data_IF_782330299135
#
_entry.id   IF_782330299135
#
_cell.length_a   1.000
_cell.length_b   1.000
_cell.length_c   1.000
_cell.angle_alpha   90.00
_cell.angle_beta   90.00
_cell.angle_gamma   90.00
#
_symmetry.space_group_name_H-M   'P 1'
#
loop_
_entity.id
_entity.type
_entity.pdbx_description
1 polymer ?
#
# COMPACT_ATOMS: atom_id res chain seq x y z
N UNK A 1 -39.97 27.78 -26.91
CA UNK A 1 -38.68 28.10 -26.50
C UNK A 1 -38.61 27.57 -25.68
N UNK A 2 -38.31 25.91 -25.82
CA UNK A 2 -37.95 24.89 -24.80
C UNK A 2 -36.64 24.37 -24.91
N UNK A 3 -35.50 24.80 -24.50
CA UNK A 3 -33.76 24.64 -24.70
C UNK A 3 -33.14 24.90 -23.37
N UNK A 4 -33.46 25.01 -22.56
CA UNK A 4 -33.14 25.19 -20.87
C UNK A 4 -32.57 23.98 -20.57
N UNK A 5 -33.26 22.88 -20.27
CA UNK A 5 -33.84 21.75 -19.07
C UNK A 5 -32.95 21.05 -19.22
N UNK A 6 -32.00 20.84 -19.97
CA UNK A 6 -31.26 19.79 -19.93
C UNK A 6 -29.68 19.78 -19.41
N UNK A 7 -29.27 21.25 -19.43
CA UNK A 7 -27.95 21.55 -18.94
C UNK A 7 -27.74 21.45 -17.67
N UNK A 8 -28.68 20.83 -17.08
CA UNK A 8 -28.30 21.00 -15.16
C UNK A 8 -28.04 19.91 -15.08
N UNK A 9 -28.32 19.09 -15.49
CA UNK A 9 -27.60 17.22 -15.76
C UNK A 9 -26.45 17.23 -15.62
N UNK A 10 -25.70 18.31 -16.22
CA UNK A 10 -24.42 17.62 -17.06
C UNK A 10 -23.27 18.27 -16.04
N UNK A 11 -23.31 19.50 -15.32
CA UNK A 11 -22.80 20.30 -14.40
C UNK A 11 -22.62 19.29 -12.88
N UNK A 12 -23.12 18.34 -12.73
CA UNK A 12 -23.59 17.41 -11.34
C UNK A 12 -22.46 16.53 -11.48
N UNK A 13 -21.95 15.84 -12.47
CA UNK A 13 -21.10 14.52 -12.71
C UNK A 13 -20.23 15.00 -12.74
N UNK A 14 -19.24 16.84 -12.47
CA UNK A 14 -18.23 17.30 -12.55
C UNK A 14 -17.64 17.40 -11.09
N UNK A 15 -18.43 17.13 -10.17
CA UNK A 15 -18.32 17.30 -8.99
C UNK A 15 -18.02 15.99 -8.20
N UNK A 16 -17.97 14.97 -8.57
CA UNK A 16 -17.73 13.43 -8.50
C UNK A 16 -16.26 12.47 -9.22
N UNK A 17 -15.65 13.46 -10.28
CA UNK A 17 -13.97 12.86 -10.41
C UNK A 17 -13.38 12.98 -8.55
N UNK A 18 -13.28 11.64 -8.66
CA UNK A 18 -12.65 11.29 -7.26
C UNK A 18 -11.65 12.16 -6.84
N UNK A 19 -11.85 12.42 -5.36
CA UNK A 19 -10.69 13.03 -4.69
C UNK A 19 -9.73 11.96 -4.68
N UNK A 20 -8.83 12.21 -5.62
CA UNK A 20 -7.21 12.01 -5.46
C UNK A 20 -6.21 13.05 -4.66
N UNK A 21 -5.58 12.72 -4.03
CA UNK A 21 -4.82 13.98 -3.46
C UNK A 21 -4.21 14.60 -4.68
N UNK A 22 -4.59 16.06 -4.60
CA UNK A 22 -3.61 16.61 -6.02
C UNK A 22 -2.05 16.34 -6.29
N UNK A 23 -1.54 16.36 -5.21
CA UNK A 23 0.04 16.11 -5.06
C UNK A 23 0.21 14.66 -5.49
N UNK A 24 -0.36 13.84 -5.89
CA UNK A 24 -0.31 12.36 -6.81
C UNK A 24 0.09 12.14 -7.92
N UNK A 25 -1.20 13.29 -8.28
CA UNK A 25 -0.61 13.85 -10.07
C UNK A 25 0.53 14.65 -10.27
N UNK A 26 1.44 15.62 -9.26
CA UNK A 26 2.56 16.28 -9.36
C UNK A 26 2.96 15.81 -7.47
N UNK A 27 3.88 14.99 -7.60
CA UNK A 27 4.35 14.90 -6.25
C UNK A 27 5.68 15.81 -6.32
N UNK A 28 5.88 16.52 -5.06
CA UNK A 28 7.05 17.23 -5.06
C UNK A 28 8.56 16.13 -5.36
N UNK A 29 9.79 16.79 -5.64
CA UNK A 29 11.23 16.38 -5.93
C UNK A 29 11.48 15.78 -4.66
N UNK A 30 11.07 15.60 -3.34
CA UNK A 30 11.10 14.91 -2.50
C UNK A 30 10.19 13.70 -2.79
N UNK A 31 9.32 13.20 -2.43
CA UNK A 31 8.22 12.74 -2.59
C UNK A 31 8.79 11.53 -3.79
N UNK A 32 8.91 12.16 -4.96
CA UNK A 32 9.54 11.63 -6.31
C UNK A 32 10.63 10.81 -5.79
N UNK A 33 11.53 11.31 -5.79
CA UNK A 33 12.97 11.27 -5.69
C UNK A 33 13.18 9.63 -4.35
N UNK A 34 11.92 9.52 -3.40
CA UNK A 34 11.84 8.86 -2.69
C UNK A 34 11.36 7.29 -3.11
N UNK A 35 10.09 7.78 -4.02
CA UNK A 35 9.85 6.69 -4.65
C UNK A 35 10.34 5.95 -5.55
N UNK A 36 11.27 7.04 -6.28
CA UNK A 36 12.29 6.15 -7.40
C UNK A 36 13.26 5.07 -6.32
N UNK A 37 13.71 6.13 -5.22
CA UNK A 37 14.69 4.79 -4.30
C UNK A 37 14.31 3.64 -4.46
N UNK A 38 13.36 3.69 -3.91
CA UNK A 38 12.12 2.57 -3.01
C UNK A 38 12.66 1.59 -4.36
N UNK A 39 11.90 2.10 -5.64
CA UNK A 39 11.36 1.42 -6.75
C UNK A 39 12.76 0.78 -6.85
N UNK A 40 14.13 0.93 -6.70
CA UNK A 40 15.85 0.83 -7.16
C UNK A 40 15.87 -0.30 -6.01
N UNK A 41 15.29 -0.06 -4.88
CA UNK A 41 15.18 -0.98 -3.63
C UNK A 41 14.68 -2.25 -4.01
N UNK A 42 13.77 -2.59 -4.88
CA UNK A 42 13.04 -3.50 -5.59
C UNK A 42 11.66 -3.49 -4.61
N UNK A 43 11.03 -2.48 -4.47
CA UNK A 43 9.62 -2.21 -4.28
C UNK A 43 8.82 -1.75 -5.19
N UNK A 44 7.53 -2.42 -5.14
CA UNK A 44 6.56 -1.54 -6.27
C UNK A 44 6.00 -0.71 -5.57
N UNK A 45 5.45 0.48 -6.29
CA UNK A 45 4.86 1.39 -5.65
C UNK A 45 3.65 1.49 -6.41
N UNK A 46 2.67 1.58 -5.31
CA UNK A 46 1.54 1.74 -6.42
C UNK A 46 0.80 3.41 -5.93
N UNK A 47 0.12 3.93 -6.27
CA UNK A 47 -0.65 5.28 -6.27
C UNK A 47 -1.82 4.77 -5.96
N UNK A 48 -2.66 5.13 -4.75
CA UNK A 48 -4.15 5.14 -3.98
C UNK A 48 -4.59 6.60 -4.18
N UNK A 49 -5.73 6.77 -3.38
CA UNK A 49 -6.59 7.76 -3.37
C UNK A 49 -5.81 9.11 -3.04
N UNK A 50 -5.01 9.29 -1.86
CA UNK A 50 -4.55 9.87 -1.02
C UNK A 50 -3.16 9.14 -0.55
N UNK A 51 -2.31 8.22 -1.04
CA UNK A 51 -1.33 7.05 -0.50
C UNK A 51 -0.24 6.85 -1.65
N UNK A 52 1.07 6.74 -1.76
CA UNK A 52 1.69 5.94 -2.16
C UNK A 52 1.75 4.82 -1.35
N UNK A 53 1.81 3.83 -1.88
CA UNK A 53 1.65 2.16 -1.16
C UNK A 53 3.03 1.68 -1.98
N UNK A 54 4.19 1.90 -1.57
CA UNK A 54 5.63 0.64 -1.97
C UNK A 54 5.57 -0.77 -1.22
N UNK A 55 5.43 -1.55 -1.62
CA UNK A 55 5.37 -3.14 -1.16
C UNK A 55 6.69 -3.53 -2.04
N UNK A 56 7.35 -4.34 -0.76
CA UNK A 56 8.59 -5.54 -1.11
C UNK A 56 8.48 -5.90 -2.84
N UNK A 57 9.17 -6.55 -3.33
CA UNK A 57 8.77 -7.38 -4.58
C UNK A 57 9.21 -9.06 -4.12
N UNK A 58 10.12 -8.81 -3.39
CA UNK A 58 10.52 -10.25 -2.94
C UNK A 58 10.04 -9.99 -1.37
N UNK A 59 9.53 -11.32 -0.85
CA UNK A 59 9.22 -11.81 0.37
C UNK A 59 10.35 -12.31 1.17
N UNK A 60 10.59 -11.58 2.50
CA UNK A 60 11.21 -12.32 3.48
C UNK A 60 10.43 -13.47 3.90
N UNK A 61 11.35 -14.82 3.66
CA UNK A 61 10.57 -16.32 4.56
C UNK A 61 11.28 -16.19 6.09
N UNK A 62 9.94 -16.53 6.99
CA UNK A 62 10.09 -16.74 8.12
C UNK A 62 9.72 -18.43 8.37
N UNK A 63 10.94 -19.09 9.23
CA UNK A 63 10.69 -20.36 9.19
C UNK A 63 9.40 -19.91 10.66
N UNK A 64 8.60 -21.07 10.79
CA UNK A 64 7.37 -21.12 11.49
C UNK A 64 7.81 -22.46 12.65
N UNK A 65 7.88 -22.18 13.85
CA UNK A 65 8.20 -23.59 14.52
C UNK A 65 7.05 -24.85 14.21
N UNK A 66 8.00 -25.65 14.15
CA UNK A 66 7.18 -27.22 13.78
C UNK A 66 6.17 -27.39 14.96
N UNK A 67 5.06 -27.76 14.61
CA UNK A 67 3.74 -28.62 15.14
C UNK A 67 3.74 -29.83 15.62
N UNK A 68 3.95 -30.17 16.93
CA UNK A 68 4.42 -31.42 17.51
C UNK A 68 3.09 -31.83 18.09
N UNK A 69 2.47 -33.23 17.88
CA UNK A 69 0.70 -33.90 18.26
C UNK A 69 1.73 -35.51 18.67
N UNK A 70 1.16 -35.85 19.63
CA UNK A 70 1.17 -36.86 20.41
C UNK A 70 1.25 -37.89 19.29
N UNK A 71 0.09 -38.37 18.55
CA UNK A 71 -0.33 -39.11 17.68
C UNK A 71 0.70 -38.99 16.23
N UNK A 72 1.35 -37.65 15.69
CA UNK A 72 1.70 -37.52 14.39
C UNK A 72 3.10 -37.00 14.70
N UNK A 73 3.88 -36.95 15.38
CA UNK A 73 4.61 -36.53 15.59
C UNK A 73 5.01 -34.74 15.34
N UNK A 74 6.45 -34.86 15.32
CA UNK A 74 6.36 -33.27 14.92
C UNK A 74 6.71 -32.81 13.69
N UNK A 75 5.56 -31.99 13.26
CA UNK A 75 5.59 -31.45 11.28
C UNK A 75 5.84 -30.34 11.35
N UNK A 76 6.81 -30.25 10.43
CA UNK A 76 7.40 -29.08 10.01
C UNK A 76 5.96 -28.14 9.05
N UNK A 77 5.89 -26.29 9.52
CA UNK A 77 4.91 -26.06 9.49
C UNK A 77 5.35 -25.14 7.99
N UNK A 78 4.25 -24.59 7.30
CA UNK A 78 5.06 -24.11 6.17
C UNK A 78 5.77 -22.66 6.42
N UNK A 79 6.67 -21.95 5.98
CA UNK A 79 7.03 -20.60 6.10
C UNK A 79 6.07 -19.50 5.83
N UNK A 80 6.03 -18.73 6.71
CA UNK A 80 5.58 -17.10 6.46
C UNK A 80 6.43 -16.16 5.31
N UNK A 81 5.06 -16.02 4.20
CA UNK A 81 6.08 -14.78 3.33
C UNK A 81 5.47 -13.45 3.73
N UNK A 82 6.69 -12.40 4.33
CA UNK A 82 6.38 -11.46 4.95
C UNK A 82 7.32 -10.26 3.69
N UNK A 83 6.30 -9.28 4.07
CA UNK A 83 6.81 -8.13 3.19
C UNK A 83 6.37 -6.93 3.70
N UNK A 84 8.11 -6.34 3.22
CA UNK A 84 7.83 -4.55 3.70
C UNK A 84 6.88 -3.77 3.14
N UNK A 85 5.79 -3.01 3.66
CA UNK A 85 5.24 -2.27 3.18
C UNK A 85 5.41 -0.60 3.62
N UNK A 86 5.51 0.36 2.90
CA UNK A 86 5.87 1.88 2.82
C UNK A 86 4.66 2.37 2.31
N UNK A 87 3.84 3.27 3.13
CA UNK A 87 2.30 4.16 2.74
C UNK A 87 3.25 5.36 3.23
N UNK A 88 3.50 5.96 1.53
CA UNK A 88 3.88 7.41 1.73
C UNK A 88 3.18 8.78 1.16
N UNK A 89 2.97 9.83 1.92
CA UNK A 89 2.08 10.83 1.73
C UNK A 89 2.76 12.01 1.51
N UNK A 90 2.15 12.88 1.24
CA UNK A 90 2.73 14.27 1.46
C UNK A 90 2.16 15.65 1.90
N UNK A 91 2.92 16.31 2.93
CA UNK A 91 2.38 17.55 3.35
C UNK A 91 2.04 18.52 2.63
N UNK A 92 1.57 19.45 2.95
CA UNK A 92 1.40 20.43 2.29
C UNK A 92 2.70 21.22 2.07
N UNK A 93 3.36 21.39 3.02
CA UNK A 93 5.09 21.58 2.53
C UNK A 93 5.66 20.88 2.19
N UNK A 94 5.42 20.23 1.17
CA UNK A 94 5.74 19.08 0.12
C UNK A 94 6.71 18.09 0.80
N UNK A 95 6.94 18.27 2.05
CA UNK A 95 7.84 16.62 3.07
C UNK A 95 6.91 15.58 2.44
N UNK A 96 7.84 14.59 2.61
CA UNK A 96 6.75 13.42 2.46
C UNK A 96 7.15 12.81 4.18
N UNK A 97 5.95 11.83 4.12
CA UNK A 97 5.69 11.45 5.01
C UNK A 97 5.39 10.16 5.37
N UNK A 98 6.48 8.85 5.68
CA UNK A 98 6.38 7.12 5.33
C UNK A 98 6.16 6.90 6.51
N UNK A 99 4.63 5.96 6.24
CA UNK A 99 4.69 4.70 7.43
C UNK A 99 5.07 3.59 7.07
N UNK A 100 5.69 2.98 8.03
CA UNK A 100 6.22 1.53 7.88
C UNK A 100 5.03 0.57 8.34
N UNK A 101 4.64 -0.65 7.83
CA UNK A 101 3.84 -2.02 8.01
C UNK A 101 4.37 -3.32 7.50
N UNK A 102 4.14 -3.85 8.13
CA UNK A 102 4.94 -5.55 7.34
C UNK A 102 3.46 -6.20 7.06
N UNK A 103 3.51 -6.80 5.96
CA UNK A 103 1.89 -7.59 5.57
C UNK A 103 2.73 -9.22 5.11
N UNK A 104 1.81 -10.17 5.59
CA UNK A 104 2.07 -11.39 5.53
C UNK A 104 1.47 -12.29 4.22
N UNK A 105 1.78 -12.86 3.59
CA UNK A 105 0.77 -13.06 2.43
C UNK A 105 0.04 -14.56 2.76
N UNK A 106 -1.01 -14.67 3.00
CA UNK A 106 -1.68 -15.67 3.21
C UNK A 106 -2.80 -16.32 1.95
N UNK A 107 -3.08 -17.46 1.48
CA UNK A 107 -3.70 -17.94 0.48
C UNK A 107 -3.69 -16.68 -0.83
N UNK A 108 -2.66 -16.03 -1.25
CA UNK A 108 -3.00 -15.31 -2.10
C UNK A 108 -3.53 -13.45 -1.83
N UNK A 109 -3.44 -13.57 -0.74
CA UNK A 109 -4.06 -12.17 -0.34
C UNK A 109 -2.74 -11.51 1.09
N UNK A 110 -2.68 -10.40 0.74
CA UNK A 110 -1.63 -9.79 1.80
C UNK A 110 -2.51 -9.77 3.14
N UNK A 111 -2.51 -9.88 4.15
CA UNK A 111 -3.41 -9.53 5.29
C UNK A 111 -2.35 -9.46 6.48
N UNK A 112 -2.67 -8.06 6.44
CA UNK A 112 -1.55 -6.96 8.16
C UNK A 112 -1.80 -5.71 7.64
N UNK A 113 -1.59 -4.91 8.31
CA UNK A 113 -1.65 -3.50 8.71
C UNK A 113 -1.51 -3.62 10.29
N UNK A 114 -0.38 -2.83 10.77
CA UNK A 114 -0.34 -3.22 12.43
C UNK A 114 -0.65 -4.35 13.01
N UNK A 115 0.40 -4.91 13.63
CA UNK A 115 0.56 -6.40 14.84
C UNK A 115 2.31 -6.34 14.58
N UNK A 116 3.16 -5.85 15.20
CA UNK A 116 4.26 -6.61 15.80
C UNK A 116 5.81 -6.16 14.79
N UNK A 117 7.14 -6.07 15.77
CA UNK A 117 7.17 -5.59 16.98
C UNK A 117 8.50 -4.70 17.08
N UNK A 118 8.34 -3.75 18.32
CA UNK A 118 9.25 -3.26 19.01
C UNK A 118 9.72 -4.45 19.93
N UNK A 119 11.00 -5.29 19.80
CA UNK A 119 11.75 -5.75 20.13
C UNK A 119 12.76 -5.34 20.50
#
# INVERSE_FOLDING_TARGET
MALHRNFYAIALCALIAGCTSSWIADPSPATRNLVNDLRLDGFECNARLSTIECIQKEPVRQKQPSKCDSSKGCVEQPALLLYNRYHIEQQDTGIPTVHHDVVQQVESKLLGGEKGAQQ
#
